data_IF_333593990682
#
_entry.id   IF_333593990682
#
_cell.length_a   1.000
_cell.length_b   1.000
_cell.length_c   1.000
_cell.angle_alpha   90.00
_cell.angle_beta   90.00
_cell.angle_gamma   90.00
#
_symmetry.space_group_name_H-M   'P 1'
#
loop_
_entity.id
_entity.type
_entity.pdbx_description
1 polymer ?
#
# COMPACT_ATOMS: atom_id res chain seq x y z
N UNK A 1 47.94 11.94 2.83
CA UNK A 1 47.05 12.16 3.96
C UNK A 1 45.81 11.96 4.10
N UNK A 2 45.28 10.55 5.20
CA UNK A 2 44.26 10.08 5.36
C UNK A 2 43.09 11.07 5.75
N UNK A 3 42.24 9.94 5.07
CA UNK A 3 40.20 10.46 5.44
C UNK A 3 39.97 10.12 6.71
N UNK A 4 39.97 11.66 7.57
CA UNK A 4 39.32 12.06 8.47
C UNK A 4 37.91 12.45 8.14
N UNK A 5 37.22 11.29 8.05
CA UNK A 5 35.50 11.52 7.95
C UNK A 5 34.85 11.13 9.17
N UNK A 6 35.31 10.43 9.86
CA UNK A 6 35.08 9.58 11.02
C UNK A 6 34.26 9.74 12.31
N UNK A 7 35.29 10.81 13.08
CA UNK A 7 34.76 11.29 14.08
C UNK A 7 33.35 11.68 14.45
N UNK A 8 32.52 12.57 13.96
CA UNK A 8 31.19 12.87 14.14
C UNK A 8 30.23 11.96 14.38
N UNK A 9 30.38 10.86 13.24
CA UNK A 9 29.17 9.96 13.96
C UNK A 9 29.60 8.93 14.98
N UNK A 10 31.11 8.88 15.65
CA UNK A 10 31.21 7.93 16.76
C UNK A 10 30.51 8.24 18.37
N UNK A 11 30.43 9.90 18.22
CA UNK A 11 29.85 9.98 19.34
C UNK A 11 28.02 9.93 19.58
N UNK A 12 27.39 9.92 18.42
CA UNK A 12 26.00 9.71 18.23
C UNK A 12 25.82 8.15 18.28
N UNK A 13 26.36 7.17 17.90
CA UNK A 13 26.04 5.95 17.46
C UNK A 13 26.37 5.27 18.95
N UNK A 14 26.89 5.65 19.71
CA UNK A 14 26.78 5.32 21.13
C UNK A 14 25.78 5.85 21.81
N UNK A 15 25.42 6.65 21.26
CA UNK A 15 24.02 7.07 22.74
C UNK A 15 23.03 6.55 22.16
N UNK A 16 22.61 5.89 21.08
CA UNK A 16 21.66 5.13 20.75
C UNK A 16 21.00 3.40 21.37
N UNK A 17 22.62 3.35 22.20
CA UNK A 17 22.47 1.68 22.45
C UNK A 17 22.08 2.08 24.01
N UNK A 18 21.39 3.01 24.65
CA UNK A 18 21.50 3.19 26.01
C UNK A 18 20.09 3.43 26.51
N UNK A 19 19.07 3.93 25.52
CA UNK A 19 17.71 3.99 25.86
C UNK A 19 17.05 3.14 27.10
N UNK A 20 17.02 3.12 28.27
CA UNK A 20 15.97 2.54 29.44
C UNK A 20 14.50 2.15 28.81
N UNK A 21 14.21 1.18 28.81
CA UNK A 21 12.60 0.40 28.10
C UNK A 21 12.01 0.83 29.33
N UNK A 22 11.72 0.97 30.00
CA UNK A 22 10.97 1.05 31.28
C UNK A 22 9.98 2.38 31.23
N UNK A 23 10.19 3.41 30.73
CA UNK A 23 9.42 4.64 30.96
C UNK A 23 8.43 4.70 29.97
N UNK A 24 7.14 4.29 29.72
CA UNK A 24 5.95 4.88 29.21
C UNK A 24 5.41 6.26 28.89
N UNK A 25 7.20 6.28 28.21
CA UNK A 25 6.66 8.19 27.53
C UNK A 25 5.34 9.13 27.17
N UNK A 26 5.00 9.57 26.96
CA UNK A 26 4.25 10.55 26.36
C UNK A 26 3.74 9.71 24.93
N UNK A 27 2.80 9.73 24.24
CA UNK A 27 2.37 9.50 22.95
C UNK A 27 3.08 11.47 22.56
N UNK A 28 3.99 11.39 22.18
CA UNK A 28 4.04 12.80 21.82
C UNK A 28 4.03 12.71 20.33
N UNK A 29 2.73 14.13 20.20
CA UNK A 29 2.28 14.44 19.41
C UNK A 29 3.25 15.05 18.02
N UNK A 30 3.62 14.35 17.49
CA UNK A 30 3.48 14.93 16.00
C UNK A 30 5.02 16.23 15.30
N UNK A 31 5.91 15.80 16.26
CA UNK A 31 7.24 16.49 15.61
C UNK A 31 7.94 15.87 14.77
N UNK A 32 7.61 15.64 13.21
CA UNK A 32 8.41 14.68 12.60
C UNK A 32 9.73 15.01 12.18
N UNK A 33 10.16 16.66 12.96
CA UNK A 33 11.97 16.88 12.64
C UNK A 33 12.43 16.32 13.57
N UNK A 34 13.71 16.75 13.50
CA UNK A 34 15.05 17.10 14.74
C UNK A 34 14.32 17.69 15.65
N UNK A 35 15.20 17.43 16.91
CA UNK A 35 14.82 18.73 17.78
C UNK A 35 15.96 18.55 18.43
N UNK A 36 16.40 20.08 18.35
CA UNK A 36 17.77 20.56 19.37
C UNK A 36 17.24 21.09 20.75
N UNK A 37 18.00 20.56 21.82
CA UNK A 37 18.17 21.17 23.07
C UNK A 37 19.30 21.48 23.67
N UNK A 38 19.46 22.96 24.05
CA UNK A 38 20.64 23.63 23.86
C UNK A 38 20.53 23.87 25.88
N UNK A 39 21.88 24.42 26.05
CA UNK A 39 22.37 24.20 26.99
C UNK A 39 21.24 24.99 28.22
N UNK A 40 20.69 25.41 28.22
CA UNK A 40 19.22 26.55 28.71
C UNK A 40 18.25 26.15 28.52
N UNK A 41 18.16 24.67 28.43
CA UNK A 41 16.63 23.95 28.12
C UNK A 41 15.99 24.52 26.87
N UNK A 42 16.14 25.44 26.42
CA UNK A 42 15.49 25.53 25.40
C UNK A 42 15.73 24.48 23.59
N UNK A 43 14.23 24.12 23.36
CA UNK A 43 13.79 23.38 22.49
C UNK A 43 13.92 24.00 21.45
N UNK A 44 14.14 23.60 20.23
CA UNK A 44 14.02 24.19 18.68
C UNK A 44 13.97 23.03 17.71
N UNK A 45 12.61 23.16 17.18
CA UNK A 45 12.06 22.07 16.55
C UNK A 45 13.47 22.78 14.74
N UNK A 46 13.63 21.33 14.67
CA UNK A 46 14.69 21.81 12.92
C UNK A 46 15.22 21.00 12.07
N UNK A 47 15.54 20.82 11.22
CA UNK A 47 16.23 20.16 10.49
C UNK A 47 18.05 20.11 10.77
N UNK A 48 18.93 19.09 10.82
CA UNK A 48 20.21 19.37 10.85
C UNK A 48 20.79 19.24 9.49
N UNK A 49 21.63 20.08 9.44
CA UNK A 49 22.31 20.22 7.77
C UNK A 49 23.47 19.92 7.64
N UNK A 50 24.12 19.14 6.92
CA UNK A 50 25.33 18.88 6.48
C UNK A 50 26.14 20.45 6.43
N UNK A 51 27.38 20.48 7.83
CA UNK A 51 28.32 21.54 7.65
C UNK A 51 29.70 21.00 7.28
N UNK A 52 30.10 21.28 6.36
CA UNK A 52 31.44 20.23 5.36
C UNK A 52 32.68 21.07 6.27
N UNK A 53 32.36 22.22 7.42
CA UNK A 53 33.24 22.16 8.18
C UNK A 53 33.37 22.19 9.64
N UNK A 54 34.62 21.94 10.59
CA UNK A 54 34.28 21.34 11.88
C UNK A 54 34.80 22.52 12.77
N UNK A 55 33.87 23.88 12.19
CA UNK A 55 34.15 25.40 12.75
C UNK A 55 33.86 25.90 14.50
N UNK A 56 33.46 24.31 15.13
CA UNK A 56 33.13 24.75 16.21
C UNK A 56 30.86 25.01 16.06
N UNK A 57 30.61 24.91 14.70
CA UNK A 57 29.43 25.25 14.57
C UNK A 57 28.45 24.06 14.27
N UNK A 58 26.99 23.76 14.34
CA UNK A 58 25.97 23.29 14.24
C UNK A 58 24.98 24.26 13.08
N UNK A 59 24.90 23.67 12.49
CA UNK A 59 23.78 24.28 10.99
C UNK A 59 22.35 23.52 10.93
N UNK A 60 21.52 24.14 11.79
CA UNK A 60 20.19 23.92 11.64
C UNK A 60 19.70 24.84 10.85
N UNK A 61 18.52 23.98 9.77
CA UNK A 61 17.11 24.83 9.31
C UNK A 61 16.47 24.62 10.58
N UNK A 62 15.25 25.51 10.48
CA UNK A 62 13.84 25.94 11.74
C UNK A 62 12.81 25.81 10.36
N UNK A 63 12.98 25.74 9.26
CA UNK A 63 11.40 25.77 8.50
C UNK A 63 11.26 27.09 8.10
N UNK A 64 11.86 28.37 9.00
CA UNK A 64 11.69 29.99 8.53
C UNK A 64 13.11 30.41 7.85
N UNK A 65 14.39 29.53 7.96
CA UNK A 65 15.50 30.16 7.99
C UNK A 65 16.75 29.02 8.32
N UNK A 66 17.85 29.28 7.80
CA UNK A 66 19.02 28.66 8.43
C UNK A 66 19.82 29.37 9.62
N UNK A 67 20.13 28.71 10.39
CA UNK A 67 20.95 29.13 12.05
C UNK A 67 22.20 28.47 12.14
N UNK A 68 23.19 29.01 12.73
CA UNK A 68 24.45 28.35 12.91
C UNK A 68 24.39 28.48 14.57
N UNK A 69 24.22 27.39 15.28
CA UNK A 69 24.29 27.50 16.66
C UNK A 69 26.00 26.71 17.00
N UNK A 70 26.68 27.56 18.10
CA UNK A 70 27.92 27.11 18.90
C UNK A 70 27.76 25.97 19.14
N UNK A 71 28.43 24.68 19.23
CA UNK A 71 28.13 23.39 19.34
C UNK A 71 28.56 22.81 20.80
N UNK A 72 29.07 24.39 21.66
CA UNK A 72 29.28 24.26 23.23
C UNK A 72 28.05 24.62 23.65
N UNK A 73 26.81 24.80 22.78
CA UNK A 73 25.41 25.71 23.39
C UNK A 73 24.20 24.29 23.08
N UNK A 74 25.04 23.47 22.59
CA UNK A 74 24.04 22.19 22.18
C UNK A 74 24.42 21.12 23.40
N UNK A 75 23.14 21.01 24.04
CA UNK A 75 22.97 19.67 24.78
C UNK A 75 23.06 18.77 24.70
N UNK A 76 21.96 18.53 23.79
CA UNK A 76 21.48 17.43 23.41
C UNK A 76 20.71 17.36 21.77
N UNK A 77 20.92 16.49 20.84
CA UNK A 77 20.17 16.54 19.81
C UNK A 77 19.45 15.11 19.52
N UNK A 78 18.39 15.58 19.13
CA UNK A 78 16.87 14.43 19.33
C UNK A 78 16.74 14.47 17.79
N UNK A 79 17.19 13.21 16.99
CA UNK A 79 16.86 12.90 15.61
C UNK A 79 15.49 12.94 15.36
N UNK A 80 14.28 13.04 14.47
CA UNK A 80 13.44 12.78 13.86
C UNK A 80 13.71 11.87 12.94
N UNK A 81 12.68 11.49 12.33
CA UNK A 81 12.37 10.39 11.96
C UNK A 81 13.35 9.89 10.23
N UNK A 82 13.10 10.92 9.61
CA UNK A 82 14.25 11.76 8.69
C UNK A 82 15.65 12.14 9.19
N UNK A 83 16.05 12.44 9.98
CA UNK A 83 17.66 12.76 10.83
C UNK A 83 18.17 11.25 10.94
N UNK A 84 17.32 10.50 11.72
CA UNK A 84 17.25 8.90 12.23
C UNK A 84 18.22 7.76 10.92
N UNK A 85 17.16 8.00 9.46
CA UNK A 85 17.23 7.48 8.38
C UNK A 85 18.32 8.18 7.72
N UNK A 86 18.73 9.34 7.85
CA UNK A 86 20.20 9.83 7.05
C UNK A 86 21.30 9.25 7.76
N UNK A 87 21.21 9.54 9.19
CA UNK A 87 22.51 8.97 10.34
C UNK A 87 22.63 7.47 9.89
N UNK A 88 21.69 6.75 9.92
CA UNK A 88 21.53 5.46 9.64
C UNK A 88 22.55 4.20 8.75
N UNK A 89 23.69 3.45 9.35
CA UNK A 89 24.28 2.91 8.16
C UNK A 89 23.22 1.92 8.16
N UNK A 90 22.97 1.86 6.33
CA UNK A 90 22.68 0.81 6.16
C UNK A 90 22.79 -0.75 5.60
N UNK A 91 24.15 -0.66 5.82
CA UNK A 91 25.09 -1.80 5.66
C UNK A 91 24.65 -2.75 7.48
N UNK A 92 24.52 -2.12 8.40
CA UNK A 92 25.04 -2.61 9.93
C UNK A 92 23.31 -3.07 10.31
N UNK A 93 23.39 -4.51 10.61
CA UNK A 93 21.57 -5.14 10.93
C UNK A 93 21.44 -4.40 12.48
N UNK A 94 22.17 -4.28 12.91
CA UNK A 94 22.19 -3.72 14.80
C UNK A 94 21.65 -2.12 14.65
N UNK A 95 22.06 -1.56 13.58
CA UNK A 95 21.35 -0.21 13.60
C UNK A 95 19.50 -0.03 13.07
N UNK A 96 19.94 -1.01 12.11
CA UNK A 96 18.50 -0.74 11.14
C UNK A 96 17.18 -2.12 12.26
N UNK A 97 17.86 -2.74 12.89
CA UNK A 97 16.84 -3.37 13.90
C UNK A 97 16.45 -2.12 15.05
N UNK A 98 17.36 -1.45 15.52
CA UNK A 98 16.94 -0.53 16.48
C UNK A 98 16.39 0.49 15.82
N UNK A 99 16.75 1.07 14.58
CA UNK A 99 15.61 1.87 13.84
C UNK A 99 14.45 1.58 13.85
N UNK A 100 14.25 0.03 13.69
CA UNK A 100 12.95 -0.37 13.60
C UNK A 100 12.15 -0.26 14.63
N UNK A 101 13.16 -0.57 16.20
CA UNK A 101 11.98 -0.55 17.62
C UNK A 101 11.95 0.50 17.71
N UNK A 102 13.07 1.76 17.21
CA UNK A 102 12.43 3.52 17.59
C UNK A 102 11.50 3.79 16.83
N UNK A 103 11.27 3.10 15.67
CA UNK A 103 10.06 3.67 14.90
C UNK A 103 8.81 3.10 15.63
N UNK A 104 8.58 2.04 15.73
CA UNK A 104 7.55 1.15 16.97
C UNK A 104 7.04 2.11 17.92
N UNK A 105 7.41 2.32 19.17
CA UNK A 105 7.83 3.47 19.63
C UNK A 105 6.85 4.46 19.26
N UNK A 106 7.23 4.92 18.00
CA UNK A 106 6.56 6.23 17.92
C UNK A 106 5.24 6.16 16.99
N UNK A 107 4.40 4.31 16.54
CA UNK A 107 3.94 4.42 15.55
C UNK A 107 4.18 4.76 13.97
N UNK A 108 4.93 4.52 13.51
CA UNK A 108 5.64 4.44 12.27
C UNK A 108 5.86 3.01 11.68
N UNK A 109 4.61 2.30 11.89
CA UNK A 109 5.20 0.85 11.94
C UNK A 109 5.55 0.31 10.08
N UNK A 110 5.27 1.39 9.07
CA UNK A 110 5.70 0.95 7.61
C UNK A 110 7.31 1.19 7.80
N UNK A 111 7.71 2.21 8.14
CA UNK A 111 8.89 2.38 8.90
C UNK A 111 10.10 0.93 9.15
N UNK A 112 9.14 0.92 10.52
CA UNK A 112 9.86 -0.45 11.10
C UNK A 112 9.80 -1.75 10.83
N UNK A 113 9.00 -1.79 9.65
CA UNK A 113 9.07 -3.06 8.65
C UNK A 113 10.10 -2.71 7.58
N UNK A 114 10.06 -2.21 7.08
CA UNK A 114 11.23 -1.69 6.19
C UNK A 114 12.76 -1.70 6.55
N UNK A 115 12.72 -1.18 7.59
CA UNK A 115 13.94 -1.57 8.62
C UNK A 115 14.57 -2.76 8.67
N UNK A 116 13.21 -3.89 8.82
CA UNK A 116 13.41 -5.07 9.42
C UNK A 116 13.53 -6.25 8.29
N UNK A 117 12.96 -5.59 7.03
CA UNK A 117 13.01 -6.17 5.64
C UNK A 117 14.72 -5.83 4.99
N UNK A 118 15.27 -5.02 5.31
CA UNK A 118 16.34 -4.33 4.80
C UNK A 118 17.60 -5.34 5.72
N UNK A 119 17.45 -5.43 7.14
CA UNK A 119 18.11 -6.21 7.97
C UNK A 119 18.10 -7.65 7.61
N UNK A 120 17.18 -8.14 7.16
CA UNK A 120 16.96 -9.54 7.07
C UNK A 120 17.17 -9.99 5.32
N UNK A 121 17.58 -8.71 5.06
CA UNK A 121 18.23 -8.85 3.15
C UNK A 121 19.66 -8.63 3.21
N UNK A 122 20.36 -8.36 4.34
CA UNK A 122 21.41 -8.55 4.53
C UNK A 122 22.52 -10.05 4.43
N UNK A 123 23.73 -9.93 3.59
CA UNK A 123 24.34 -10.97 3.69
C UNK A 123 24.80 -11.70 4.94
N UNK A 124 24.17 -12.95 5.38
CA UNK A 124 24.94 -13.87 6.70
C UNK A 124 24.17 -13.05 7.78
N UNK A 125 23.00 -12.57 7.51
CA UNK A 125 21.98 -11.68 9.31
C UNK A 125 21.04 -13.03 9.89
N UNK A 126 21.05 -13.60 10.80
CA UNK A 126 19.87 -14.01 11.00
C UNK A 126 19.68 -13.05 12.42
N UNK A 127 18.33 -12.80 12.03
CA UNK A 127 17.54 -12.21 13.08
C UNK A 127 17.40 -12.82 14.50
N UNK A 128 17.34 -12.16 15.27
CA UNK A 128 17.44 -12.68 16.95
C UNK A 128 15.83 -13.70 17.03
N UNK A 129 15.60 -14.28 18.04
CA UNK A 129 13.63 -14.52 17.73
C UNK A 129 12.93 -13.32 18.55
N UNK A 130 13.13 -12.41 19.01
CA UNK A 130 12.47 -11.03 19.67
C UNK A 130 12.11 -10.50 18.76
N UNK A 131 13.25 -9.85 17.46
CA UNK A 131 12.86 -9.33 16.48
C UNK A 131 12.57 -10.27 15.29
N UNK A 132 12.40 -11.49 15.39
CA UNK A 132 11.73 -12.14 14.16
C UNK A 132 10.44 -12.20 14.24
N UNK A 133 10.08 -12.25 15.99
CA UNK A 133 9.00 -11.97 16.44
C UNK A 133 8.01 -10.64 15.80
N UNK A 134 8.49 -10.05 16.36
CA UNK A 134 8.36 -8.54 16.19
C UNK A 134 8.18 -8.47 14.79
N UNK A 135 9.01 -8.82 13.71
CA UNK A 135 9.09 -8.81 11.96
C UNK A 135 7.62 -9.55 11.81
N UNK A 136 7.39 -10.73 12.48
CA UNK A 136 5.88 -11.29 11.67
C UNK A 136 4.87 -10.71 12.17
N UNK A 137 4.72 -10.07 13.43
CA UNK A 137 4.07 -9.11 13.92
C UNK A 137 3.68 -8.10 12.93
N UNK A 138 4.31 -7.14 12.37
CA UNK A 138 4.33 -5.88 11.70
C UNK A 138 4.21 -6.39 10.42
N UNK A 139 4.10 -7.63 9.70
CA UNK A 139 4.18 -8.12 8.59
C UNK A 139 2.28 -9.14 8.60
N UNK A 140 1.58 -9.19 9.53
CA UNK A 140 0.78 -9.27 9.86
C UNK A 140 -0.28 -8.51 9.88
N UNK A 141 -0.09 -6.88 10.35
CA UNK A 141 -0.46 -6.00 10.05
C UNK A 141 -0.71 -5.11 9.23
N UNK A 142 0.46 -5.15 8.23
CA UNK A 142 0.44 -4.46 7.16
C UNK A 142 -0.37 -4.94 6.12
N UNK A 143 -1.61 -3.62 5.49
CA UNK A 143 -3.04 -3.95 4.78
C UNK A 143 -2.07 -4.87 3.49
N UNK A 144 -1.30 -4.47 2.71
CA UNK A 144 -0.57 -4.90 1.49
C UNK A 144 0.05 -6.30 1.83
N UNK A 145 0.03 -6.64 2.54
CA UNK A 145 0.80 -8.28 2.86
C UNK A 145 -0.36 -9.34 3.54
N UNK A 146 -0.51 -8.62 4.95
CA UNK A 146 -1.35 -9.42 5.77
C UNK A 146 -1.29 -10.76 5.99
N UNK A 147 -2.12 -11.39 6.97
CA UNK A 147 -1.74 -12.85 7.88
C UNK A 147 -1.05 -13.95 6.59
N UNK A 148 -1.29 -14.24 5.78
CA UNK A 148 -0.73 -15.16 5.21
C UNK A 148 0.68 -14.76 4.71
N UNK A 149 1.26 -13.43 4.65
CA UNK A 149 2.71 -13.28 4.25
C UNK A 149 3.57 -13.69 5.48
N UNK A 150 3.04 -13.22 6.51
CA UNK A 150 3.26 -13.45 8.05
C UNK A 150 3.40 -14.81 8.64
N UNK A 151 2.18 -15.59 8.04
CA UNK A 151 2.38 -16.92 8.90
C UNK A 151 4.17 -18.19 8.49
N UNK A 152 4.56 -18.05 7.57
CA UNK A 152 5.73 -18.39 7.43
C UNK A 152 6.91 -17.95 8.35
N UNK A 153 6.86 -16.43 8.70
CA UNK A 153 8.09 -16.33 9.55
C UNK A 153 7.22 -16.55 11.59
N UNK A 154 6.12 -16.68 11.49
CA UNK A 154 5.75 -17.05 12.86
C UNK A 154 5.78 -18.80 13.06
N UNK A 155 6.12 -19.31 11.97
CA UNK A 155 5.93 -20.92 11.89
C UNK A 155 7.77 -20.75 12.10
N UNK A 156 8.66 -20.03 11.11
CA UNK A 156 10.21 -20.24 11.88
C UNK A 156 10.63 -19.67 13.48
N UNK A 157 9.68 -18.73 14.07
CA UNK A 157 9.89 -17.97 14.93
C UNK A 157 9.37 -19.45 16.27
N UNK A 158 8.28 -20.26 16.34
CA UNK A 158 7.98 -21.13 16.86
C UNK A 158 8.80 -22.58 16.40
N UNK A 159 9.70 -22.99 15.88
CA UNK A 159 10.33 -23.86 15.28
C UNK A 159 12.03 -23.43 15.81
N UNK A 160 12.19 -22.23 15.87
CA UNK A 160 13.32 -21.31 16.65
C UNK A 160 13.68 -21.32 17.62
N UNK A 161 12.49 -21.93 18.94
CA UNK A 161 12.33 -22.07 20.09
C UNK A 161 11.96 -20.68 20.49
N UNK A 162 11.01 -19.77 19.96
CA UNK A 162 10.47 -18.80 20.13
C UNK A 162 9.23 -18.68 21.31
N UNK A 163 9.03 -18.43 22.25
CA UNK A 163 8.31 -18.83 23.21
C UNK A 163 7.15 -17.64 23.93
N UNK A 164 7.03 -16.29 23.46
CA UNK A 164 6.11 -15.73 23.22
C UNK A 164 4.60 -15.75 23.56
N UNK A 165 3.69 -15.65 24.38
CA UNK A 165 2.42 -16.14 24.51
C UNK A 165 1.88 -15.41 23.47
N UNK A 166 1.99 -14.37 23.23
CA UNK A 166 1.03 -13.34 22.18
C UNK A 166 1.59 -14.07 20.89
N UNK A 167 2.49 -13.72 20.81
CA UNK A 167 2.95 -14.65 18.91
C UNK A 167 2.59 -16.25 18.87
N UNK A 168 2.51 -16.79 19.57
CA UNK A 168 2.00 -18.49 19.33
C UNK A 168 0.55 -18.48 19.54
N UNK A 169 0.07 -17.92 20.31
CA UNK A 169 -1.50 -17.63 20.56
C UNK A 169 -1.62 -16.69 18.50
N UNK A 170 -1.20 -16.05 18.07
CA UNK A 170 -1.49 -15.29 17.11
C UNK A 170 -1.23 -16.22 15.66
N UNK A 171 0.27 -16.92 15.82
CA UNK A 171 0.29 -18.38 14.81
C UNK A 171 -0.67 -19.38 14.97
N UNK A 172 -1.39 -19.87 16.05
CA UNK A 172 -2.75 -20.24 16.60
C UNK A 172 -3.87 -20.38 15.19
N UNK A 173 -3.92 -19.07 15.83
CA UNK A 173 -5.21 -18.66 15.41
C UNK A 173 -5.18 -18.20 13.97
N UNK A 174 -4.35 -18.08 13.13
CA UNK A 174 -3.79 -18.19 11.74
C UNK A 174 -3.96 -19.88 11.10
N UNK A 175 -3.65 -20.89 12.18
CA UNK A 175 -3.69 -22.31 11.20
C UNK A 175 -4.69 -23.05 11.87
N UNK A 176 -5.55 -22.25 12.89
CA UNK A 176 -7.02 -23.11 12.91
C UNK A 176 -7.75 -22.20 11.79
N UNK A 177 -7.96 -20.78 11.46
CA UNK A 177 -8.46 -20.06 9.98
C UNK A 177 -7.93 -21.26 9.00
N UNK A 178 -7.00 -21.52 8.67
CA UNK A 178 -6.45 -22.48 7.52
C UNK A 178 -7.30 -23.91 7.34
N UNK A 179 -7.32 -24.70 8.91
CA UNK A 179 -7.38 -26.11 8.75
C UNK A 179 -9.52 -25.56 8.50
N UNK A 180 -10.02 -24.63 9.29
CA UNK A 180 -11.22 -24.14 8.95
C UNK A 180 -11.97 -24.34 7.48
N UNK A 181 -10.89 -23.59 6.68
CA UNK A 181 -11.27 -23.37 5.27
C UNK A 181 -10.97 -24.47 4.53
N UNK A 182 -9.54 -25.43 4.74
CA UNK A 182 -9.55 -26.46 4.61
C UNK A 182 -10.84 -27.32 4.58
N UNK A 183 -11.69 -27.62 5.88
CA UNK A 183 -12.30 -28.03 6.10
C UNK A 183 -13.46 -28.00 5.20
N UNK A 184 -13.85 -26.46 4.81
CA UNK A 184 -15.02 -25.96 4.24
C UNK A 184 -14.94 -26.77 2.96
N UNK A 185 -13.46 -26.40 2.26
CA UNK A 185 -13.29 -27.27 0.96
C UNK A 185 -13.40 -28.59 0.85
N UNK A 186 -13.42 -29.27 1.59
CA UNK A 186 -13.58 -30.79 1.90
C UNK A 186 -14.90 -31.10 1.48
N UNK A 187 -15.91 -30.57 2.38
CA UNK A 187 -17.50 -30.42 3.01
C UNK A 187 -18.06 -30.21 1.40
N UNK A 188 -17.57 -29.19 0.32
CA UNK A 188 -17.81 -28.77 -1.10
C UNK A 188 -17.30 -30.00 -1.88
N UNK A 189 -17.04 -31.13 -1.73
CA UNK A 189 -16.30 -32.24 -2.56
C UNK A 189 -16.44 -31.46 -3.69
N UNK A 190 -15.21 -31.03 -3.75
CA UNK A 190 -14.26 -30.33 -5.34
C UNK A 190 -14.01 -31.72 -5.55
N UNK A 191 -13.65 -31.78 -6.97
CA UNK A 191 -12.64 -32.77 -7.65
C UNK A 191 -11.36 -32.44 -7.39
N UNK A 192 -10.38 -33.19 -7.20
CA UNK A 192 -9.25 -32.84 -7.24
C UNK A 192 -8.71 -31.98 -8.48
N UNK A 193 -8.37 -30.80 -8.19
CA UNK A 193 -7.80 -30.31 -9.50
C UNK A 193 -8.41 -28.54 -9.37
N UNK A 194 -9.48 -28.59 -8.64
CA UNK A 194 -10.41 -27.37 -8.75
C UNK A 194 -9.53 -26.27 -7.77
N UNK A 195 -9.09 -26.45 -7.02
CA UNK A 195 -8.10 -25.34 -6.19
C UNK A 195 -7.27 -24.86 -6.94
N UNK A 196 -7.00 -23.84 -7.08
CA UNK A 196 -5.62 -23.46 -7.61
C UNK A 196 -4.67 -23.54 -6.83
N UNK A 197 -3.78 -24.38 -7.12
CA UNK A 197 -2.32 -24.77 -6.73
C UNK A 197 -1.71 -23.64 -6.61
N UNK A 198 -1.05 -23.55 -5.90
CA UNK A 198 -0.33 -21.92 -5.32
C UNK A 198 1.05 -22.27 -5.74
N UNK A 199 1.50 -22.95 -6.22
CA UNK A 199 3.57 -23.18 -6.02
C UNK A 199 3.79 -23.66 -7.52
N UNK A 200 3.10 -23.54 -9.06
CA UNK A 200 4.09 -23.31 -9.57
C UNK A 200 4.61 -22.14 -10.32
N UNK A 201 5.91 -22.18 -10.22
CA UNK A 201 6.32 -21.51 -11.01
C UNK A 201 6.69 -22.06 -12.65
N UNK A 202 6.40 -21.35 -13.65
CA UNK A 202 6.29 -21.77 -15.11
C UNK A 202 7.50 -21.99 -15.99
N UNK A 203 8.58 -23.08 -16.26
CA UNK A 203 9.37 -23.14 -16.84
C UNK A 203 9.03 -23.32 -18.41
N UNK A 204 9.92 -21.62 -18.81
CA UNK A 204 9.78 -21.49 -20.02
C UNK A 204 9.96 -22.79 -21.18
N UNK A 205 9.37 -22.34 -22.35
CA UNK A 205 9.27 -24.00 -23.31
C UNK A 205 8.67 -22.81 -24.80
N UNK A 206 9.46 -22.53 -25.64
CA UNK A 206 9.28 -21.38 -26.68
C UNK A 206 8.69 -21.97 -27.56
N UNK A 207 7.32 -21.46 -28.23
CA UNK A 207 6.64 -21.62 -29.18
C UNK A 207 6.32 -20.62 -30.01
N UNK A 208 6.24 -20.27 -31.49
CA UNK A 208 5.67 -19.26 -31.82
C UNK A 208 4.23 -18.44 -32.67
N UNK A 209 4.38 -17.54 -32.78
CA UNK A 209 3.83 -16.12 -33.43
C UNK A 209 2.89 -16.94 -34.31
N UNK A 210 1.52 -16.43 -33.69
CA UNK A 210 0.56 -15.42 -34.95
C UNK A 210 -0.67 -15.34 -33.92
N UNK A 211 -1.02 -13.82 -33.63
CA UNK A 211 -2.06 -13.43 -32.98
C UNK A 211 -1.53 -12.90 -31.62
N UNK A 212 -1.49 -12.43 -31.57
CA UNK A 212 -0.57 -11.37 -30.38
C UNK A 212 -1.66 -10.50 -28.96
N UNK A 213 -2.50 -11.68 -28.72
CA UNK A 213 -3.15 -11.47 -27.48
C UNK A 213 -2.04 -11.29 -26.31
N UNK A 214 -1.82 -9.88 -25.33
CA UNK A 214 -1.24 -9.20 -25.25
C UNK A 214 -0.32 -10.31 -23.74
N UNK A 215 0.92 -10.47 -23.87
CA UNK A 215 1.57 -10.84 -22.54
C UNK A 215 0.85 -11.06 -21.67
N UNK A 216 0.89 -12.39 -20.93
CA UNK A 216 0.02 -12.60 -19.60
C UNK A 216 0.33 -11.24 -18.64
N UNK A 217 -1.27 -10.63 -19.00
CA UNK A 217 -0.79 -9.52 -18.06
C UNK A 217 -0.95 -9.90 -16.77
N UNK A 218 0.28 -9.16 -16.11
CA UNK A 218 0.15 -8.98 -14.32
C UNK A 218 -1.35 -8.81 -13.98
N UNK A 219 -1.93 -9.55 -13.22
CA UNK A 219 -3.34 -9.00 -12.89
C UNK A 219 -3.38 -7.98 -12.01
N UNK A 220 -4.35 -6.79 -12.79
CA UNK A 220 -4.39 -5.89 -12.32
C UNK A 220 -5.40 -5.68 -10.91
N UNK A 221 -5.61 -3.94 -11.14
CA UNK A 221 -6.59 -3.57 -9.83
C UNK A 221 -7.91 -4.81 -9.64
N UNK A 222 -7.98 -5.07 -10.53
CA UNK A 222 -9.58 -6.39 -10.15
C UNK A 222 -9.35 -7.50 -9.43
N UNK A 223 -7.71 -7.87 -9.38
CA UNK A 223 -7.97 -9.12 -8.62
C UNK A 223 -7.86 -9.48 -7.07
N UNK A 224 -8.28 -8.74 -6.74
CA UNK A 224 -9.07 -8.96 -4.94
C UNK A 224 -9.52 -7.64 -4.52
N UNK A 225 -10.75 -7.81 -3.29
CA UNK A 225 -10.70 -6.75 -2.33
C UNK A 225 -11.81 -5.88 -2.89
N UNK A 226 -13.03 -6.35 -3.77
CA UNK A 226 -13.85 -5.19 -4.52
C UNK A 226 -15.57 -5.80 -3.46
N UNK A 227 -15.80 -5.03 -2.96
CA UNK A 227 -16.59 -4.81 -2.17
C UNK A 227 -18.37 -4.31 -2.86
N UNK A 228 -19.59 -4.67 -2.46
CA UNK A 228 -20.42 -3.25 -3.11
C UNK A 228 -20.66 -2.45 -2.46
N UNK A 229 -20.77 -0.98 -2.61
CA UNK A 229 -21.26 -0.20 -2.29
C UNK A 229 -22.74 0.32 -1.45
N UNK A 230 -22.57 0.53 -0.86
CA UNK A 230 -23.38 1.07 0.34
C UNK A 230 -25.08 0.83 -0.22
N UNK A 231 -25.99 -0.18 -0.21
CA UNK A 231 -27.57 -0.05 -0.90
C UNK A 231 -28.30 1.57 -0.53
N UNK A 232 -27.95 2.51 0.69
CA UNK A 232 -28.55 3.58 0.58
C UNK A 232 -28.45 4.49 -0.80
N UNK A 233 -27.34 4.41 -1.04
CA UNK A 233 -26.53 4.93 -2.81
C UNK A 233 -26.83 4.46 -3.98
N UNK A 234 -26.72 2.96 -3.86
CA UNK A 234 -26.45 1.83 -4.71
C UNK A 234 -27.75 1.00 -5.18
N UNK A 235 -27.83 0.38 -6.09
CA UNK A 235 -28.32 -0.81 -6.88
C UNK A 235 -27.76 -1.95 -5.93
N UNK A 236 -27.84 -2.95 -5.74
CA UNK A 236 -27.81 -4.18 -5.11
C UNK A 236 -26.68 -4.73 -6.71
N UNK A 237 -25.61 -5.01 -5.96
CA UNK A 237 -24.44 -5.77 -6.94
C UNK A 237 -23.96 -6.64 -6.25
N UNK A 238 -23.17 -7.75 -7.05
CA UNK A 238 -22.13 -8.52 -6.46
C UNK A 238 -20.93 -8.44 -7.27
N UNK A 239 -19.58 -8.41 -6.91
CA UNK A 239 -18.41 -8.42 -7.57
C UNK A 239 -17.74 -9.82 -6.95
N UNK A 240 -17.09 -10.91 -8.12
CA UNK A 240 -16.90 -11.74 -8.11
C UNK A 240 -15.25 -12.29 -9.48
N UNK A 241 -14.06 -12.49 -8.77
CA UNK A 241 -13.05 -12.70 -9.44
C UNK A 241 -12.80 -14.13 -9.70
N UNK A 242 -12.90 -14.26 -10.92
CA UNK A 242 -13.39 -15.60 -11.76
C UNK A 242 -12.35 -15.56 -13.05
N UNK A 243 -12.26 -17.17 -13.31
CA UNK A 243 -10.85 -17.25 -14.06
C UNK A 243 -11.75 -17.26 -15.51
N UNK A 244 -11.05 -16.85 -16.42
CA UNK A 244 -11.68 -17.05 -17.61
C UNK A 244 -11.00 -18.31 -18.08
N UNK A 245 -11.68 -18.79 -19.13
CA UNK A 245 -11.35 -20.09 -19.92
C UNK A 245 -10.38 -19.88 -20.83
N UNK A 246 -9.43 -20.27 -21.46
CA UNK A 246 -8.47 -20.20 -22.50
C UNK A 246 -8.95 -19.72 -23.43
N UNK A 247 -9.92 -19.87 -24.48
CA UNK A 247 -9.93 -19.28 -25.25
C UNK A 247 -10.81 -17.50 -24.76
N UNK A 248 -10.66 -17.49 -24.21
CA UNK A 248 -11.45 -16.00 -23.81
C UNK A 248 -9.90 -15.65 -23.12
N UNK A 249 -8.77 -15.83 -23.34
CA UNK A 249 -7.27 -15.23 -22.67
C UNK A 249 -6.90 -15.97 -21.36
N UNK A 250 -7.61 -16.92 -20.64
CA UNK A 250 -7.16 -17.42 -19.23
C UNK A 250 -6.65 -16.21 -18.56
N UNK A 251 -7.42 -15.57 -18.92
CA UNK A 251 -7.13 -14.52 -17.90
C UNK A 251 -7.97 -14.40 -16.51
N UNK A 252 -7.47 -13.35 -15.07
CA UNK A 252 -8.68 -13.66 -14.21
C UNK A 252 -9.80 -12.47 -14.36
N UNK A 253 -10.91 -12.05 -14.12
CA UNK A 253 -11.56 -11.11 -14.41
C UNK A 253 -12.48 -10.90 -13.00
N UNK A 254 -13.24 -9.58 -13.14
CA UNK A 254 -14.16 -9.55 -11.96
C UNK A 254 -15.33 -9.14 -12.44
N UNK A 255 -16.16 -10.52 -12.39
CA UNK A 255 -17.40 -10.66 -12.46
C UNK A 255 -18.37 -9.99 -11.85
N UNK A 256 -19.08 -8.40 -12.65
CA UNK A 256 -19.76 -7.63 -12.05
C UNK A 256 -21.42 -8.00 -12.46
N UNK A 257 -22.41 -8.21 -11.49
CA UNK A 257 -23.57 -8.53 -11.87
C UNK A 257 -24.74 -7.71 -10.77
N UNK A 258 -25.60 -7.24 -11.45
CA UNK A 258 -26.62 -6.13 -10.56
C UNK A 258 -27.98 -6.63 -11.20
N UNK A 259 -28.62 -6.93 -10.33
CA UNK A 259 -30.18 -7.43 -11.08
C UNK A 259 -31.09 -5.92 -11.16
N UNK A 260 -30.61 -5.06 -11.14
CA UNK A 260 -31.27 -3.74 -11.35
C UNK A 260 -32.08 -3.03 -9.71
N UNK A 261 -32.48 -1.90 -9.64
CA UNK A 261 -32.98 -1.43 -8.67
C UNK A 261 -34.15 -0.13 -8.91
N UNK A 262 -34.06 0.12 -7.41
CA UNK A 262 -34.81 1.49 -7.35
C UNK A 262 -33.66 2.87 -7.73
N UNK A 263 -32.35 2.88 -7.45
CA UNK A 263 -31.44 3.68 -7.66
C UNK A 263 -30.84 3.76 -8.98
N UNK A 264 -30.59 4.76 -9.35
CA UNK A 264 -29.96 5.18 -10.69
C UNK A 264 -28.23 4.24 -11.39
N UNK A 265 -28.03 3.75 -10.45
CA UNK A 265 -26.35 3.02 -10.48
C UNK A 265 -26.29 1.66 -9.50
N UNK A 266 -25.55 0.78 -10.00
CA UNK A 266 -24.79 -0.27 -8.92
C UNK A 266 -23.78 0.46 -8.81
N UNK A 267 -22.98 0.18 -7.84
CA UNK A 267 -21.28 0.47 -7.87
C UNK A 267 -20.57 -0.92 -6.56
N UNK A 268 -19.38 -0.82 -7.09
CA UNK A 268 -18.88 -1.83 -6.48
C UNK A 268 -17.20 -0.42 -6.24
N UNK A 269 -17.13 -0.99 -4.89
CA UNK A 269 -16.02 -0.38 -4.27
C UNK A 269 -14.67 -0.97 -4.09
N UNK A 270 -13.20 -0.59 -3.92
CA UNK A 270 -12.12 -1.16 -3.74
C UNK A 270 -11.28 -0.28 -2.80
N UNK A 271 -11.01 0.04 -1.30
CA UNK A 271 -9.73 0.51 -0.52
C UNK A 271 -8.69 0.26 -1.53
N UNK A 272 -7.87 1.54 -1.62
CA UNK A 272 -6.27 1.62 -2.28
C UNK A 272 -5.74 2.41 -1.77
N UNK A 273 -4.35 2.29 -1.43
CA UNK A 273 -3.74 3.75 -1.42
C UNK A 273 -2.78 3.84 -2.34
N UNK A 274 -3.54 4.90 -3.59
CA UNK A 274 -2.71 5.14 -4.86
C UNK A 274 -2.21 6.57 -4.87
N UNK A 275 -1.33 6.93 -5.72
CA UNK A 275 -0.81 7.94 -5.93
C UNK A 275 -0.32 8.40 -7.55
N UNK A 276 -1.32 8.72 -8.08
CA UNK A 276 -1.07 9.01 -9.64
C UNK A 276 -0.25 9.85 -9.64
N UNK A 277 1.08 9.83 -10.36
CA UNK A 277 2.22 10.38 -10.68
C UNK A 277 1.74 10.95 -11.89
N UNK A 278 2.93 12.16 -12.19
CA UNK A 278 2.71 12.85 -13.33
C UNK A 278 2.95 11.98 -14.74
N UNK A 279 3.12 10.82 -14.77
CA UNK A 279 3.03 9.90 -16.02
C UNK A 279 2.08 9.11 -16.23
N UNK A 280 1.67 8.86 -14.88
CA UNK A 280 0.54 7.32 -14.92
C UNK A 280 -0.38 8.08 -14.69
N UNK A 281 -1.33 9.19 -15.51
CA UNK A 281 -3.03 9.78 -14.82
C UNK A 281 -3.75 8.91 -16.09
N UNK A 282 -4.13 7.96 -16.42
CA UNK A 282 -4.65 7.21 -17.28
C UNK A 282 -5.45 6.00 -16.72
N UNK A 283 -6.44 5.72 -15.86
CA UNK A 283 -7.08 4.48 -15.98
C UNK A 283 -8.01 4.07 -17.04
N UNK A 284 -6.41 2.67 -17.17
CA UNK A 284 -7.26 1.90 -17.97
C UNK A 284 -8.18 0.48 -17.85
N UNK A 285 -9.17 0.49 -18.26
CA UNK A 285 -9.75 -1.11 -18.34
C UNK A 285 -10.51 -2.11 -19.45
N UNK A 286 -10.30 -2.81 -19.17
CA UNK A 286 -10.86 -3.85 -20.24
C UNK A 286 -12.65 -3.92 -20.04
N UNK A 287 -13.52 -3.84 -20.31
CA UNK A 287 -14.80 -4.47 -20.04
C UNK A 287 -15.30 -4.76 -21.45
N UNK A 288 -16.49 -6.06 -21.03
CA UNK A 288 -17.18 -7.10 -21.57
C UNK A 288 -18.57 -6.76 -20.75
N UNK A 289 -19.76 -6.48 -21.62
CA UNK A 289 -20.80 -5.59 -21.18
C UNK A 289 -21.98 -7.50 -22.22
N UNK A 290 -22.19 -8.44 -20.61
CA UNK A 290 -22.92 -9.20 -21.69
C UNK A 290 -24.33 -9.37 -21.99
N UNK A 291 -24.88 -8.32 -21.27
CA UNK A 291 -26.50 -7.99 -21.42
C UNK A 291 -26.43 -6.91 -22.93
N UNK A 292 -27.68 -7.46 -22.97
CA UNK A 292 -28.70 -7.17 -24.70
C UNK A 292 -28.39 -5.38 -24.63
N UNK A 293 -28.29 -4.81 -24.24
CA UNK A 293 -28.36 -3.36 -23.82
C UNK A 293 -27.73 -2.64 -23.99
N UNK A 294 -26.83 -1.56 -24.24
CA UNK A 294 -26.13 -0.53 -24.15
C UNK A 294 -25.93 0.03 -22.60
N UNK A 295 -24.59 -0.30 -21.83
CA UNK A 295 -24.72 -0.10 -20.42
C UNK A 295 -23.55 1.65 -20.24
N UNK A 296 -24.01 2.28 -19.75
CA UNK A 296 -23.56 3.34 -18.96
C UNK A 296 -22.30 3.31 -18.03
N UNK A 297 -21.24 3.19 -18.16
CA UNK A 297 -20.12 3.24 -16.97
C UNK A 297 -19.25 4.46 -16.70
N UNK A 298 -19.04 4.57 -15.10
CA UNK A 298 -18.27 5.93 -14.68
C UNK A 298 -17.47 5.08 -13.83
N UNK A 299 -16.31 6.01 -13.56
CA UNK A 299 -15.46 5.88 -11.84
C UNK A 299 -15.46 6.50 -11.13
N UNK A 300 -15.71 6.23 -10.00
CA UNK A 300 -15.49 6.96 -9.12
C UNK A 300 -14.46 6.89 -7.96
N UNK A 301 -13.46 8.23 -7.55
CA UNK A 301 -12.27 8.10 -6.35
C UNK A 301 -12.89 8.77 -5.33
N UNK A 302 -12.39 8.83 -4.18
CA UNK A 302 -12.25 9.43 -3.11
C UNK A 302 -10.26 10.02 -2.52
N UNK A 303 -10.47 10.91 -2.49
CA UNK A 303 -9.16 11.58 -2.26
C UNK A 303 -9.07 12.23 -0.90
N UNK A 304 -7.86 12.80 -0.77
CA UNK A 304 -7.57 13.87 0.16
C UNK A 304 -8.03 12.62 1.71
N UNK A 305 -6.53 11.85 2.38
CA UNK A 305 -6.62 11.79 3.64
C UNK A 305 -7.49 11.33 4.47
N UNK A 306 -8.37 12.61 5.08
CA UNK A 306 -9.50 12.71 6.04
C UNK A 306 -10.55 13.22 5.46
N UNK A 307 -10.51 13.80 4.57
CA UNK A 307 -12.12 14.72 3.91
C UNK A 307 -12.81 13.66 2.91
N UNK A 308 -12.29 12.58 2.15
CA UNK A 308 -13.06 11.66 1.50
C UNK A 308 -13.68 12.28 -0.05
N UNK A 309 -12.85 13.00 -0.30
CA UNK A 309 -13.47 14.20 -0.93
C UNK A 309 -13.98 13.16 -2.31
N UNK A 310 -15.23 13.12 -3.04
CA UNK A 310 -15.81 12.93 -4.05
C UNK A 310 -15.31 13.23 -5.16
N UNK A 311 -15.34 12.30 -6.20
CA UNK A 311 -14.85 12.67 -7.64
C UNK A 311 -15.49 11.91 -8.80
N UNK A 312 -16.23 11.87 -9.44
CA UNK A 312 -17.32 11.08 -10.54
C UNK A 312 -16.47 11.70 -12.05
N UNK A 313 -16.10 10.54 -12.94
CA UNK A 313 -16.21 10.96 -14.13
C UNK A 313 -17.32 11.49 -14.80
N UNK A 314 -17.29 11.65 -16.04
CA UNK A 314 -18.19 11.52 -17.29
C UNK A 314 -18.53 9.91 -17.53
N UNK A 315 -19.68 9.69 -17.93
CA UNK A 315 -19.96 8.26 -18.38
C UNK A 315 -19.37 8.50 -19.75
N UNK A 316 -19.21 7.12 -19.66
CA UNK A 316 -18.90 6.29 -20.98
C UNK A 316 -19.74 4.76 -21.54
N UNK A 317 -20.00 4.98 -22.62
CA UNK A 317 -21.50 3.84 -23.26
C UNK A 317 -20.18 2.36 -23.43
N UNK A 318 -20.54 1.38 -23.38
CA UNK A 318 -20.12 0.26 -23.26
C UNK A 318 -21.20 -0.37 -24.03
N UNK A 319 -21.40 -0.78 -25.30
CA UNK A 319 -22.92 -1.44 -26.05
C UNK A 319 -22.15 -3.00 -25.96
N UNK A 320 -23.22 -4.10 -25.59
CA UNK A 320 -23.10 -5.14 -26.06
C UNK A 320 -21.92 -5.81 -26.90
N UNK A 321 -21.42 -6.86 -26.31
CA UNK A 321 -20.45 -7.80 -26.94
C UNK A 321 -19.69 -8.82 -26.57
N UNK A 322 -19.49 -9.98 -27.41
CA UNK A 322 -18.65 -10.78 -27.41
C UNK A 322 -17.33 -10.71 -26.96
N UNK A 323 -16.68 -9.44 -27.11
CA UNK A 323 -15.35 -9.17 -26.81
C UNK A 323 -14.91 -7.79 -26.13
N UNK A 324 -14.02 -8.23 -25.25
CA UNK A 324 -13.63 -6.85 -24.48
C UNK A 324 -13.41 -5.64 -25.41
N UNK A 325 -13.88 -4.33 -24.70
CA UNK A 325 -13.60 -3.19 -24.91
C UNK A 325 -12.80 -2.52 -23.75
N UNK A 326 -11.67 -2.19 -24.40
CA UNK A 326 -10.87 -1.09 -23.70
C UNK A 326 -11.73 0.35 -23.18
N UNK A 327 -11.33 0.78 -22.49
CA UNK A 327 -12.16 2.14 -21.92
C UNK A 327 -11.32 2.95 -20.63
N UNK A 328 -11.18 3.84 -21.14
CA UNK A 328 -9.56 5.02 -20.23
C UNK A 328 -10.88 6.25 -19.70
N UNK A 329 -9.97 6.57 -18.77
CA UNK A 329 -10.31 7.99 -18.04
C UNK A 329 -9.06 8.59 -17.79
N UNK A 330 -9.10 9.92 -18.05
CA UNK A 330 -8.37 10.62 -17.96
C UNK A 330 -8.11 11.28 -16.45
N UNK A 331 -7.81 11.10 -15.27
CA UNK A 331 -7.82 11.49 -14.15
C UNK A 331 -7.55 12.73 -13.98
N UNK A 332 -6.63 13.40 -15.25
CA UNK A 332 -6.57 15.15 -14.87
C UNK A 332 -7.66 15.89 -15.68
N UNK A 333 -8.27 15.28 -16.39
CA UNK A 333 -9.40 15.86 -16.68
C UNK A 333 -10.41 16.68 -16.36
N UNK A 334 -10.78 17.29 -16.92
CA UNK A 334 -11.98 18.78 -16.40
C UNK A 334 -13.02 18.34 -16.74
N UNK A 335 -13.29 17.03 -16.89
CA UNK A 335 -14.85 16.16 -16.81
C UNK A 335 -15.41 15.47 -15.83
N UNK A 336 -15.21 16.13 -14.19
CA UNK A 336 -15.45 15.30 -13.45
C UNK A 336 -16.35 16.23 -12.36
N UNK A 337 -17.40 15.48 -11.63
CA UNK A 337 -18.34 16.05 -10.96
C UNK A 337 -17.85 15.45 -9.39
N UNK A 338 -18.04 17.05 -8.09
CA UNK A 338 -17.88 16.46 -7.07
C UNK A 338 -18.74 17.49 -6.60
N UNK A 339 -18.80 18.09 -5.06
CA UNK A 339 -19.14 18.64 -4.26
C UNK A 339 -18.71 19.94 -5.06
N UNK A 340 -17.67 20.42 -5.13
CA UNK A 340 -16.69 21.07 -5.39
C UNK A 340 -17.75 21.69 -6.33
N UNK A 341 -18.03 21.13 -7.86
CA UNK A 341 -18.90 21.61 -9.01
C UNK A 341 -20.45 21.57 -8.94
N UNK A 342 -20.90 21.29 -7.80
CA UNK A 342 -22.16 21.40 -7.54
C UNK A 342 -22.67 20.29 -8.55
N UNK A 343 -21.84 19.23 -8.29
CA UNK A 343 -22.08 17.75 -9.45
C UNK A 343 -22.68 17.60 -10.44
N UNK A 344 -21.78 19.12 -11.48
CA UNK A 344 -21.45 19.23 -12.95
C UNK A 344 -20.23 18.66 -13.47
N UNK A 345 -20.32 18.24 -14.53
CA UNK A 345 -18.59 17.10 -15.07
C UNK A 345 -17.72 18.67 -15.48
N UNK A 346 -17.86 19.60 -14.74
CA UNK A 346 -16.81 20.50 -15.44
C UNK A 346 -14.99 20.52 -14.31
N UNK A 347 -15.08 19.95 -13.35
CA UNK A 347 -13.74 20.08 -12.78
C UNK A 347 -13.21 18.79 -13.02
N UNK A 348 -11.82 19.03 -11.73
CA UNK A 348 -10.59 17.94 -12.36
C UNK A 348 -10.74 17.02 -10.96
N UNK A 349 -10.20 16.45 -10.43
CA UNK A 349 -9.73 15.55 -9.64
C UNK A 349 -8.56 16.20 -8.79
N UNK A 350 -8.90 16.36 -7.26
CA UNK A 350 -7.74 17.17 -5.93
C UNK A 350 -7.48 15.75 -5.52
N UNK A 351 -5.95 16.66 -5.12
CA UNK A 351 -5.22 15.99 -4.31
C UNK A 351 -5.25 14.07 -5.16
N UNK A 352 -4.59 13.80 -6.52
CA UNK A 352 -4.42 12.76 -7.39
C UNK A 352 -3.75 11.66 -6.83
N UNK A 353 -2.56 12.29 -5.94
CA UNK A 353 -1.04 11.85 -4.83
C UNK A 353 -1.95 11.13 -3.90
N UNK A 354 -3.13 11.17 -3.56
CA UNK A 354 -3.14 10.26 -2.30
C UNK A 354 -5.30 9.84 -2.19
N UNK A 355 -4.93 8.54 -3.36
CA UNK A 355 -6.56 8.04 -3.63
C UNK A 355 -6.76 7.13 -2.77
N UNK A 356 -7.78 7.05 -1.71
CA UNK A 356 -8.34 6.15 -0.71
C UNK A 356 -8.94 4.92 -1.32
N UNK A 357 -9.79 5.24 -2.00
CA UNK A 357 -11.00 4.17 -3.06
C UNK A 357 -11.01 4.60 -4.05
N UNK A 358 -11.31 3.90 -4.48
CA UNK A 358 -11.94 3.68 -6.11
C UNK A 358 -12.40 2.90 -6.57
N UNK A 359 -13.93 3.25 -7.05
CA UNK A 359 -14.74 2.89 -7.87
C UNK A 359 -15.21 2.60 -8.80
N UNK A 360 -16.09 1.63 -9.67
CA UNK A 360 -16.48 1.25 -10.77
C UNK A 360 -18.04 1.34 -10.49
N UNK A 361 -18.54 2.14 -11.48
CA UNK A 361 -20.05 2.87 -11.62
C UNK A 361 -20.91 2.03 -12.70
N UNK A 362 -22.09 1.42 -12.44
CA UNK A 362 -22.82 0.89 -13.66
C UNK A 362 -24.52 1.59 -13.24
N UNK A 363 -24.29 2.40 -14.44
CA UNK A 363 -25.85 3.04 -14.75
C UNK A 363 -26.26 2.14 -15.56
N UNK A 364 -27.23 1.26 -14.20
CA UNK A 364 -28.41 0.76 -14.69
C UNK A 364 -29.34 0.48 -14.40
N UNK A 365 -29.76 1.22 -13.69
CA UNK A 365 -31.29 1.85 -13.30
C UNK A 365 -32.24 0.24 -12.92
N UNK A 366 -33.14 0.07 -13.67
CA UNK A 366 -34.16 -0.94 -13.10
C UNK A 366 -33.94 -2.64 -13.64
N UNK A 367 -32.76 -2.14 -14.78
CA UNK A 367 -32.13 -3.07 -15.54
C UNK A 367 -31.21 -3.86 -15.25
N UNK A 368 -30.90 -4.94 -15.31
CA UNK A 368 -29.51 -6.02 -15.20
C UNK A 368 -28.72 -5.53 -16.27
N UNK A 369 -27.33 -5.83 -15.29
CA UNK A 369 -26.16 -5.58 -15.42
C UNK A 369 -25.34 -7.08 -15.40
N UNK A 370 -24.64 -7.11 -16.36
CA UNK A 370 -23.91 -8.44 -16.19
C UNK A 370 -22.36 -8.00 -16.98
N UNK A 371 -21.40 -7.65 -16.37
CA UNK A 371 -20.07 -7.48 -17.10
C UNK A 371 -18.72 -8.28 -16.22
N UNK A 372 -17.85 -8.34 -17.40
CA UNK A 372 -16.30 -8.83 -17.22
C UNK A 372 -15.61 -7.32 -16.95
N UNK A 373 -14.55 -7.51 -15.99
CA UNK A 373 -13.83 -6.10 -15.93
C UNK A 373 -11.79 -7.31 -15.87
N UNK A 374 -11.29 -6.54 -16.25
CA UNK A 374 -9.84 -7.05 -16.60
C UNK A 374 -9.00 -6.27 -16.77
N UNK A 375 -7.03 -6.05 -16.45
CA UNK A 375 -6.69 -5.64 -16.77
C UNK A 375 -6.54 -4.12 -16.40
N UNK A 376 -7.51 -3.78 -15.47
CA UNK A 376 -7.35 -2.86 -14.63
C UNK A 376 -6.09 -1.77 -14.22
N UNK A 377 -5.41 -0.92 -14.91
CA UNK A 377 -4.38 -0.48 -14.44
C UNK A 377 -3.79 1.08 -14.52
N UNK A 378 -3.01 2.24 -13.61
CA UNK A 378 -2.86 3.00 -14.47
C UNK A 378 -1.88 3.04 -15.88
N UNK A 379 -1.85 3.84 -16.76
CA UNK A 379 -0.96 3.70 -18.02
C UNK A 379 -0.96 5.20 -18.22
N UNK A 380 0.33 5.10 -19.03
CA UNK A 380 1.03 6.79 -19.49
C UNK A 380 -0.33 7.59 -19.95
N UNK A 381 -0.23 8.88 -19.61
CA UNK A 381 -0.75 9.95 -20.68
C UNK A 381 -0.59 9.99 -22.28
N UNK A 382 0.67 9.21 -22.56
CA UNK A 382 0.77 9.40 -23.62
C UNK A 382 0.08 8.19 -24.58
N UNK A 383 -0.10 7.37 -24.03
CA UNK A 383 -1.29 6.63 -24.08
C UNK A 383 -2.60 6.33 -23.96
N UNK A 384 -3.07 7.54 -23.72
CA UNK A 384 -4.38 8.20 -23.95
C UNK A 384 -4.90 8.18 -25.26
#
# INVERSE_FOLDING_TARGET
MPTVRLLLLACVASALLAADPAAAAPKASGALGDVLTLDNDQSIACSILPHPQDDGFLVISTGSGVMWIRKERVKKVTLGLEGQMKALDSTDPATLIALARWCLVRGHDQQALTALERARGLPGVTLDLETLGLYATLLDQAPARGPKAALPIYRTYKADGGSDEKILGRLQELEDAIAAHNDQLKKLNLPPGFLPQSDSTPAEAPIASDGKLATVAKDGIEGKGWDAENEKYSNPVAAKVQQLPPEQGGVRALAVTSPGGGKDKAAIKKSVTYAVDDDHSVLSLNILNRGDKPMKIAIAMKTNGQKWLYHESALKIVPPSDTFKEVRFNLRGNDYKSQATNWANNGTIVDLNDIKELQLLIYNGKEEANVLVHGMNFIKDSEL
#
